data_IF_955898975161
#
_entry.id   IF_955898975161
#
_cell.length_a   1.000
_cell.length_b   1.000
_cell.length_c   1.000
_cell.angle_alpha   90.00
_cell.angle_beta   90.00
_cell.angle_gamma   90.00
#
_symmetry.space_group_name_H-M   'P 1'
#
loop_
_entity.id
_entity.type
_entity.pdbx_description
1 polymer ?
#
# COMPACT_ATOMS: atom_id res chain seq x y z
N UNK A 1 -5.93 -36.13 5.12
CA UNK A 1 -6.83 -35.18 4.31
C UNK A 1 -7.70 -34.40 5.34
N UNK A 2 -7.18 -33.01 4.78
CA UNK A 2 -7.91 -32.32 6.13
C UNK A 2 -9.17 -31.72 5.02
N UNK A 3 -10.89 -31.66 5.99
CA UNK A 3 -11.59 -31.37 5.38
C UNK A 3 -11.79 -29.86 5.53
N UNK A 4 -11.82 -29.07 4.38
CA UNK A 4 -12.47 -27.65 4.65
C UNK A 4 -13.85 -27.35 4.59
N UNK A 5 -14.17 -27.01 5.53
CA UNK A 5 -16.19 -26.76 6.10
C UNK A 5 -16.06 -25.68 5.32
N UNK A 6 -16.67 -25.75 4.40
CA UNK A 6 -17.32 -23.95 4.10
C UNK A 6 -18.69 -23.90 5.20
N UNK A 7 -18.56 -23.59 6.52
CA UNK A 7 -19.40 -22.89 6.87
C UNK A 7 -19.78 -21.68 6.14
N UNK A 8 -21.00 -21.25 5.30
CA UNK A 8 -21.60 -19.73 5.07
C UNK A 8 -21.47 -19.59 6.37
N UNK A 9 -20.70 -18.33 6.68
CA UNK A 9 -20.67 -17.10 7.96
C UNK A 9 -21.56 -16.17 6.80
N UNK A 10 -23.22 -16.64 6.75
CA UNK A 10 -24.12 -16.12 6.83
C UNK A 10 -24.14 -14.92 6.05
N UNK A 11 -25.44 -14.96 5.22
CA UNK A 11 -25.84 -13.86 4.77
C UNK A 11 -25.88 -12.80 5.02
N UNK A 12 -25.62 -11.77 6.41
CA UNK A 12 -26.14 -10.75 7.01
C UNK A 12 -24.43 -10.40 7.58
N UNK A 13 -23.42 -10.82 7.10
CA UNK A 13 -22.02 -9.67 7.58
C UNK A 13 -21.55 -9.29 6.03
N UNK A 14 -21.88 -7.74 6.29
CA UNK A 14 -21.49 -6.77 5.22
C UNK A 14 -19.47 -7.35 4.85
N UNK A 15 -19.65 -7.31 3.64
CA UNK A 15 -18.45 -8.09 3.33
C UNK A 15 -17.48 -6.65 3.33
N UNK A 16 -15.63 -6.57 2.71
CA UNK A 16 -14.88 -5.43 3.07
C UNK A 16 -14.80 -4.71 2.18
N UNK A 17 -15.71 -4.67 0.85
CA UNK A 17 -15.77 -3.90 0.21
C UNK A 17 -16.98 -3.17 0.60
N UNK A 18 -18.15 -3.84 0.86
CA UNK A 18 -19.32 -2.75 1.89
C UNK A 18 -18.88 -2.13 3.04
N UNK A 19 -17.79 -2.54 3.44
CA UNK A 19 -17.16 -1.93 4.85
C UNK A 19 -16.66 -0.21 3.95
N UNK A 20 -15.55 -0.57 3.34
CA UNK A 20 -15.10 0.39 2.58
C UNK A 20 -15.53 1.17 1.98
N UNK A 21 -16.86 0.73 0.90
CA UNK A 21 -17.83 2.13 0.69
C UNK A 21 -17.95 3.17 1.47
N UNK A 22 -18.42 2.74 2.97
CA UNK A 22 -18.77 4.42 4.14
C UNK A 22 -17.38 5.22 3.91
N UNK A 23 -16.30 4.86 3.51
CA UNK A 23 -15.24 5.68 3.30
C UNK A 23 -14.75 6.56 1.91
N UNK A 24 -15.43 6.16 1.09
CA UNK A 24 -15.56 6.72 -0.37
C UNK A 24 -15.50 8.34 0.30
N UNK A 25 -14.32 8.76 -0.73
CA UNK A 25 -14.18 10.42 -1.22
C UNK A 25 -13.93 10.68 -2.34
N UNK A 26 -15.09 11.95 -2.78
CA UNK A 26 -15.25 12.57 -3.83
C UNK A 26 -13.93 13.49 -4.59
N UNK A 27 -13.07 13.98 -3.26
CA UNK A 27 -11.75 14.64 -3.18
C UNK A 27 -11.03 14.36 -3.95
N UNK A 28 -10.10 15.00 -4.95
CA UNK A 28 -8.69 14.87 -5.25
C UNK A 28 -8.27 13.71 -4.80
N UNK A 29 -7.54 12.53 -5.54
CA UNK A 29 -7.25 11.33 -5.32
C UNK A 29 -5.94 11.51 -5.47
N UNK A 30 -5.00 11.16 -4.66
CA UNK A 30 -3.88 10.45 -4.53
C UNK A 30 -3.50 9.67 -5.70
N UNK A 31 -4.04 8.34 -5.18
CA UNK A 31 -4.44 7.17 -6.63
C UNK A 31 -5.08 6.60 -6.09
N UNK A 32 -5.92 5.26 -6.80
CA UNK A 32 -6.84 4.85 -7.14
C UNK A 32 -7.06 3.33 -6.83
N UNK A 33 -7.59 2.51 -5.23
CA UNK A 33 -7.63 1.11 -4.97
C UNK A 33 -8.42 0.36 -6.16
N UNK A 34 -7.69 -0.45 -6.43
CA UNK A 34 -8.35 -1.65 -7.23
C UNK A 34 -8.96 -2.07 -6.02
N UNK A 35 -10.22 -2.87 -6.04
CA UNK A 35 -11.05 -3.21 -4.88
C UNK A 35 -12.16 -4.30 -5.60
N UNK A 36 -11.82 -5.51 -6.62
CA UNK A 36 -13.01 -6.06 -6.89
C UNK A 36 -13.29 -7.29 -6.17
N UNK A 37 -13.66 -8.78 -6.58
CA UNK A 37 -14.16 -9.45 -5.34
C UNK A 37 -13.43 -9.56 -4.15
N UNK A 38 -14.11 -9.32 -2.98
CA UNK A 38 -13.66 -10.03 -1.76
C UNK A 38 -13.14 -10.71 -1.44
N UNK A 39 -11.91 -11.89 -1.91
CA UNK A 39 -11.51 -12.92 -1.68
C UNK A 39 -10.54 -13.41 -2.04
N UNK A 40 -9.44 -14.60 -1.31
CA UNK A 40 -8.66 -15.01 -1.59
C UNK A 40 -8.12 -15.44 -3.49
N UNK A 41 -9.03 -15.65 -4.14
CA UNK A 41 -9.17 -16.33 -5.60
C UNK A 41 -9.21 -14.79 -6.54
N UNK A 42 -9.47 -13.75 -5.78
CA UNK A 42 -9.13 -12.59 -6.81
C UNK A 42 -8.70 -11.57 -6.18
N UNK A 43 -7.07 -11.86 -5.05
CA UNK A 43 -6.47 -11.07 -4.73
C UNK A 43 -5.40 -10.73 -5.50
N UNK A 44 -5.59 -11.07 -6.71
CA UNK A 44 -4.44 -9.89 -8.27
C UNK A 44 -4.82 -8.73 -8.64
N UNK A 45 -6.56 -8.66 -8.37
CA UNK A 45 -7.15 -7.70 -8.59
C UNK A 45 -7.51 -6.41 -7.56
N UNK A 46 -6.61 -6.82 -6.72
CA UNK A 46 -6.33 -5.73 -5.30
C UNK A 46 -4.92 -5.27 -5.87
N UNK A 47 -4.46 -4.00 -6.17
CA UNK A 47 -3.48 -3.38 -6.10
C UNK A 47 -4.24 -1.71 -6.30
N UNK A 48 -2.69 -0.79 -6.17
CA UNK A 48 -2.82 0.71 -6.18
C UNK A 48 -2.47 1.18 -7.97
N UNK A 49 -3.04 1.94 -8.24
CA UNK A 49 -2.60 2.84 -9.76
C UNK A 49 -3.02 3.92 -9.68
N UNK A 50 -2.71 4.62 -10.55
CA UNK A 50 -2.75 6.33 -10.56
C UNK A 50 -3.83 6.81 -11.31
N UNK A 51 -4.65 5.90 -11.90
CA UNK A 51 -6.41 6.56 -12.75
C UNK A 51 -6.75 5.17 -13.19
N UNK A 52 -8.08 5.74 -13.03
CA UNK A 52 -9.29 4.70 -13.50
C UNK A 52 -8.89 4.09 -14.67
N UNK A 53 -9.16 2.43 -14.47
CA UNK A 53 -8.58 1.57 -15.74
C UNK A 53 -10.20 1.66 -16.62
N UNK A 54 -9.77 1.07 -17.43
CA UNK A 54 -11.19 0.54 -18.14
C UNK A 54 -12.17 -0.45 -18.16
N UNK A 55 -11.25 -1.80 -17.33
CA UNK A 55 -12.30 -2.91 -17.46
C UNK A 55 -13.13 -2.57 -16.38
N UNK A 56 -13.38 -3.75 -16.43
CA UNK A 56 -14.99 -3.87 -15.60
C UNK A 56 -15.02 -4.24 -13.99
N UNK A 57 -13.98 -3.59 -13.37
CA UNK A 57 -13.56 -3.59 -11.90
C UNK A 57 -14.20 -2.29 -11.07
N UNK A 58 -13.92 -3.06 -9.91
CA UNK A 58 -14.30 -2.01 -8.84
C UNK A 58 -13.12 -1.06 -8.63
N UNK A 59 -13.07 0.36 -8.48
CA UNK A 59 -12.42 1.54 -8.43
C UNK A 59 -12.94 2.23 -7.11
N UNK A 60 -12.01 2.77 -6.36
CA UNK A 60 -11.67 3.65 -5.44
C UNK A 60 -10.86 4.67 -5.39
N UNK A 61 -10.99 5.90 -5.20
CA UNK A 61 -10.09 6.87 -4.73
C UNK A 61 -9.42 6.97 -3.68
N UNK A 62 -8.65 7.24 -3.39
CA UNK A 62 -7.25 6.86 -2.31
C UNK A 62 -7.20 8.71 -1.93
N UNK A 63 -7.91 9.49 -1.00
CA UNK A 63 -6.98 10.37 -0.58
C UNK A 63 -7.10 10.97 0.42
N UNK A 64 -6.55 11.84 0.63
CA UNK A 64 -5.81 12.36 2.60
C UNK A 64 -6.34 11.40 3.41
N UNK A 65 -8.13 11.29 3.27
CA UNK A 65 -8.94 11.45 4.31
C UNK A 65 -9.49 9.48 4.91
N UNK A 66 -9.32 8.79 3.57
CA UNK A 66 -9.47 7.63 3.86
C UNK A 66 -8.01 6.83 3.64
N UNK A 67 -6.92 7.04 3.33
CA UNK A 67 -5.74 6.85 3.06
C UNK A 67 -5.30 5.52 4.20
N UNK A 68 -5.54 5.88 5.59
CA UNK A 68 -5.60 4.46 6.36
C UNK A 68 -6.23 3.34 6.16
N UNK A 69 -7.68 4.06 5.75
CA UNK A 69 -8.35 2.99 5.41
C UNK A 69 -8.40 1.96 4.16
N UNK A 70 -7.73 2.73 3.47
CA UNK A 70 -7.41 2.23 1.71
C UNK A 70 -6.12 1.01 2.45
N UNK A 71 -5.09 1.56 3.26
CA UNK A 71 -3.96 0.60 3.55
C UNK A 71 -4.41 -0.50 4.53
N UNK A 72 -5.50 -0.15 5.02
CA UNK A 72 -5.75 -1.72 5.89
C UNK A 72 -6.64 -2.41 5.27
N UNK A 73 -7.43 -2.22 4.10
CA UNK A 73 -7.68 -2.40 3.13
C UNK A 73 -6.94 -3.59 2.83
N UNK A 74 -5.75 -2.83 1.75
CA UNK A 74 -5.47 -3.46 1.26
C UNK A 74 -4.11 -4.22 1.78
N UNK A 75 -4.04 -4.42 3.17
CA UNK A 75 -2.93 -4.84 4.04
C UNK A 75 -3.40 -6.08 4.49
N UNK A 76 -4.67 -5.93 4.54
CA UNK A 76 -5.78 -7.23 5.37
C UNK A 76 -5.94 -8.31 3.66
N UNK A 77 -5.59 -7.44 2.31
CA UNK A 77 -5.72 -8.28 1.45
C UNK A 77 -4.32 -8.88 1.13
N UNK A 78 -3.79 -8.85 1.54
CA UNK A 78 -2.72 -9.19 0.98
C UNK A 78 -1.22 -9.60 1.83
N UNK A 79 -1.63 -9.33 2.99
CA UNK A 79 -0.39 -9.69 4.59
C UNK A 79 -0.82 -11.52 4.74
N UNK A 80 -1.71 -12.04 4.22
CA UNK A 80 -1.48 -13.42 4.13
C UNK A 80 -1.22 -13.95 2.72
N UNK A 81 -0.83 -14.70 2.28
CA UNK A 81 -0.26 -15.02 0.90
C UNK A 81 -1.60 -16.20 0.09
N UNK A 82 -2.08 -16.05 -0.44
CA UNK A 82 -3.02 -16.92 -1.14
C UNK A 82 -2.56 -18.21 -1.42
N UNK A 83 -2.91 -19.44 -0.82
CA UNK A 83 -2.92 -20.93 -1.07
C UNK A 83 -4.22 -21.47 -0.89
N UNK A 84 -3.82 -22.92 -1.96
CA UNK A 84 -4.79 -23.73 -1.90
C UNK A 84 -6.07 -24.19 -0.45
N UNK A 85 -5.40 -23.80 0.56
CA UNK A 85 -5.89 -23.70 1.98
C UNK A 85 -7.07 -22.61 2.25
N UNK A 86 -6.82 -21.50 1.78
CA UNK A 86 -7.19 -20.13 2.18
C UNK A 86 -8.17 -19.71 0.69
N UNK A 87 -8.08 -21.00 -0.41
CA UNK A 87 -9.02 -20.60 -1.80
C UNK A 87 -10.62 -19.99 -1.36
N UNK A 88 -10.82 -19.17 -1.83
CA UNK A 88 -12.30 -18.86 -1.48
C UNK A 88 -12.78 -18.04 -0.50
N UNK A 89 -11.79 -18.35 0.77
CA UNK A 89 -12.26 -17.47 2.11
C UNK A 89 -12.62 -15.83 1.73
N UNK A 90 -13.76 -15.75 2.35
CA UNK A 90 -14.09 -14.17 2.27
C UNK A 90 -13.31 -13.01 3.29
N UNK A 91 -12.86 -11.91 2.75
CA UNK A 91 -12.67 -10.84 4.21
C UNK A 91 -14.22 -10.09 4.10
N UNK A 92 -14.07 -9.51 4.99
CA UNK A 92 -15.09 -9.09 5.81
C UNK A 92 -15.11 -7.72 6.46
N UNK A 93 -16.19 -7.26 6.53
CA UNK A 93 -16.40 -5.54 7.89
C UNK A 93 -15.68 -6.36 8.87
N UNK A 94 -14.76 -5.33 9.78
CA UNK A 94 -14.36 -5.83 11.02
C UNK A 94 -15.63 -5.94 11.92
N UNK A 95 -15.27 -6.25 13.35
CA UNK A 95 -16.32 -6.77 14.17
C UNK A 95 -16.73 -5.42 14.57
N UNK A 96 -15.90 -4.24 15.05
CA UNK A 96 -17.00 -2.83 15.07
C UNK A 96 -15.55 -2.11 14.88
N UNK A 97 -15.66 -1.17 15.73
CA UNK A 97 -14.39 0.19 15.25
C UNK A 97 -13.69 0.23 16.28
N UNK A 98 -13.22 -0.96 16.81
CA UNK A 98 -11.62 -0.83 18.00
C UNK A 98 -10.65 -1.04 17.02
N UNK A 99 -10.45 -1.04 16.11
CA UNK A 99 -8.73 -0.89 15.18
C UNK A 99 -9.08 0.59 14.81
N UNK A 100 -9.96 1.44 15.07
CA UNK A 100 -9.72 2.61 15.24
C UNK A 100 -8.54 3.62 16.24
N UNK A 101 -8.68 2.69 17.27
CA UNK A 101 -7.64 3.00 18.41
C UNK A 101 -6.42 2.87 18.29
N UNK A 102 -6.42 1.68 17.36
CA UNK A 102 -4.97 0.78 17.07
C UNK A 102 -4.21 1.99 15.91
N UNK A 103 -3.21 2.47 16.51
CA UNK A 103 -2.43 3.61 15.66
C UNK A 103 -1.31 2.42 14.81
N UNK A 104 -0.61 1.55 15.86
CA UNK A 104 0.33 0.98 15.20
C UNK A 104 -0.28 -0.12 13.94
N UNK A 105 -1.16 -0.56 14.57
CA UNK A 105 -2.19 -1.56 13.11
C UNK A 105 -2.12 -0.55 11.95
N UNK A 106 -2.93 0.53 11.86
CA UNK A 106 -2.98 1.73 11.06
C UNK A 106 -1.55 2.02 10.02
N UNK A 107 -0.92 1.96 10.86
CA UNK A 107 0.49 2.61 10.65
C UNK A 107 1.48 1.24 9.56
N UNK A 108 1.36 0.32 10.35
CA UNK A 108 1.91 -0.89 9.80
C UNK A 108 1.17 -1.31 8.49
N UNK A 109 0.11 -1.02 8.62
CA UNK A 109 -0.48 -1.36 7.57
C UNK A 109 -0.44 0.01 6.11
N UNK A 110 -0.31 1.19 6.72
CA UNK A 110 0.09 1.99 5.41
C UNK A 110 1.26 1.65 4.88
N UNK A 111 2.65 1.63 6.15
CA UNK A 111 4.05 1.35 5.78
C UNK A 111 4.31 -0.30 4.76
N UNK A 112 2.93 -0.89 4.34
CA UNK A 112 3.22 -2.29 4.04
C UNK A 112 2.61 -2.28 2.82
N UNK A 113 1.16 -1.15 2.78
CA UNK A 113 1.11 -0.86 1.21
C UNK A 113 1.75 0.27 0.29
N UNK A 114 2.94 0.69 1.02
CA UNK A 114 4.04 1.87 0.44
C UNK A 114 4.66 1.29 -0.13
N UNK A 115 5.39 0.00 0.22
CA UNK A 115 6.50 -0.86 -0.33
C UNK A 115 5.55 -2.12 -0.94
N UNK A 116 4.19 -2.61 -0.67
CA UNK A 116 4.41 -4.04 -1.39
C UNK A 116 4.45 -3.75 -2.65
N UNK A 117 4.51 -5.14 -3.43
CA UNK A 117 4.93 -5.37 -4.94
C UNK A 117 3.21 -4.77 -5.90
N UNK A 118 2.09 -4.95 -5.01
CA UNK A 118 0.98 -4.59 -5.54
C UNK A 118 0.91 -3.01 -5.75
N UNK A 119 1.56 -2.68 -5.40
CA UNK A 119 1.84 -1.03 -5.06
C UNK A 119 2.42 -1.23 -6.71
N UNK A 120 1.45 -0.54 -7.73
CA UNK A 120 1.67 -0.17 -8.78
C UNK A 120 1.48 1.54 -9.09
N UNK A 121 1.53 2.14 -8.33
CA UNK A 121 2.00 3.87 -9.16
C UNK A 121 3.02 3.93 -9.84
N UNK A 122 2.94 4.55 -10.55
CA UNK A 122 4.41 4.78 -11.90
C UNK A 122 4.00 6.34 -12.31
N UNK A 123 5.31 6.80 -12.43
CA UNK A 123 4.89 8.41 -13.49
C UNK A 123 4.97 8.55 -14.66
N UNK A 124 5.17 6.95 -15.61
CA UNK A 124 4.29 7.13 -16.75
C UNK A 124 2.93 7.22 -16.75
N UNK A 125 2.25 7.16 -15.71
CA UNK A 125 0.65 7.28 -16.06
C UNK A 125 0.24 8.66 -15.19
N UNK A 126 1.01 9.29 -14.43
CA UNK A 126 0.81 10.46 -13.81
C UNK A 126 1.79 11.16 -12.65
N UNK A 127 1.05 12.17 -12.21
CA UNK A 127 1.86 12.64 -10.92
C UNK A 127 1.98 11.64 -9.89
N UNK A 128 3.30 11.21 -9.28
CA UNK A 128 3.94 10.08 -8.07
C UNK A 128 3.34 11.40 -7.09
N UNK A 129 2.54 10.58 -5.95
CA UNK A 129 1.75 11.27 -4.96
C UNK A 129 2.63 10.43 -3.63
N UNK A 130 3.16 9.20 -3.68
CA UNK A 130 3.37 8.19 -2.58
C UNK A 130 4.74 7.80 -2.50
N UNK A 131 5.95 9.21 -2.51
CA UNK A 131 7.56 9.14 -2.14
C UNK A 131 6.96 9.36 -0.92
N UNK A 132 7.55 8.27 0.24
CA UNK A 132 7.42 8.56 1.23
C UNK A 132 8.93 9.46 2.41
N UNK A 133 9.58 9.43 1.36
CA UNK A 133 11.17 9.84 1.76
C UNK A 133 11.21 11.17 1.57
N UNK A 134 11.71 12.20 2.30
CA UNK A 134 12.44 13.30 1.57
C UNK A 134 12.98 13.43 0.81
N UNK A 135 13.40 14.70 -0.04
CA UNK A 135 14.34 14.83 -1.31
C UNK A 135 16.11 14.49 -0.20
N UNK A 136 16.37 14.98 0.65
CA UNK A 136 17.08 15.29 1.33
C UNK A 136 17.50 13.94 2.09
N UNK A 137 16.43 12.77 2.14
CA UNK A 137 16.33 11.38 2.50
C UNK A 137 17.08 10.73 1.67
N UNK A 138 16.89 10.70 0.40
CA UNK A 138 17.43 10.09 -0.58
C UNK A 138 18.68 10.81 -1.53
N UNK A 139 18.77 11.70 -1.18
CA UNK A 139 19.61 12.68 -1.73
C UNK A 139 19.60 12.77 -3.32
N UNK A 140 17.94 13.14 -3.81
CA UNK A 140 17.51 13.47 -5.07
C UNK A 140 17.81 15.00 -5.87
N UNK A 141 18.34 15.17 -6.50
CA UNK A 141 18.61 16.11 -7.66
C UNK A 141 17.75 17.08 -8.02
N UNK A 142 16.42 16.42 -7.98
CA UNK A 142 15.89 17.49 -8.00
C UNK A 142 14.55 17.41 -7.24
N UNK A 143 13.77 18.36 -7.04
CA UNK A 143 12.76 18.72 -6.48
C UNK A 143 11.38 18.09 -6.94
N UNK A 144 10.57 17.28 -6.01
CA UNK A 144 9.21 16.25 -6.09
C UNK A 144 7.95 17.37 -6.53
N UNK A 145 7.65 16.92 -7.49
CA UNK A 145 6.04 17.55 -8.08
C UNK A 145 5.43 17.16 -6.77
N UNK A 146 4.99 16.74 -5.89
CA UNK A 146 4.07 16.12 -4.95
C UNK A 146 4.90 15.72 -3.40
N UNK A 147 4.34 16.75 -2.58
CA UNK A 147 5.00 15.89 -1.32
C UNK A 147 3.30 15.63 -0.47
N UNK A 148 2.34 15.38 -0.81
CA UNK A 148 1.31 15.12 -0.20
C UNK A 148 1.36 13.63 0.57
N UNK A 149 2.38 12.64 0.54
CA UNK A 149 2.46 11.62 1.43
C UNK A 149 3.18 12.01 2.57
N UNK A 150 4.08 12.85 1.70
CA UNK A 150 5.34 13.44 3.25
C UNK A 150 4.71 14.20 3.94
N UNK A 151 3.84 15.06 3.67
CA UNK A 151 2.62 16.13 4.61
C UNK A 151 1.95 15.05 5.61
N UNK A 152 1.46 14.20 4.99
CA UNK A 152 0.55 13.40 5.75
C UNK A 152 1.17 12.60 6.59
N UNK A 153 2.48 12.12 6.69
CA UNK A 153 3.32 11.54 7.57
C UNK A 153 3.61 12.41 8.42
N UNK A 154 3.99 13.49 8.33
CA UNK A 154 4.62 14.60 9.30
C UNK A 154 3.50 14.84 10.21
N UNK A 155 2.23 14.52 10.10
CA UNK A 155 1.17 15.05 10.74
C UNK A 155 0.36 16.56 10.34
N UNK A 156 1.48 17.08 9.27
CA UNK A 156 1.23 18.35 8.30
C UNK A 156 -0.27 19.08 8.21
N UNK A 157 -1.09 17.91 7.90
CA UNK A 157 -2.31 18.12 7.40
C UNK A 157 -3.40 19.01 7.70
N UNK A 158 -3.52 20.42 6.99
CA UNK A 158 -4.48 21.75 7.80
C UNK A 158 -5.56 20.89 6.69
N UNK A 159 -6.98 20.08 7.79
CA UNK A 159 -7.76 20.14 6.97
C UNK A 159 -8.62 21.50 6.56
N UNK A 160 -8.91 21.74 5.66
CA UNK A 160 -9.57 22.80 4.84
C UNK A 160 -10.86 22.63 5.44
N UNK A 161 -11.28 24.42 6.80
CA UNK A 161 -12.66 24.20 7.48
C UNK A 161 -13.94 23.83 6.86
N UNK A 162 -14.25 23.10 6.22
CA UNK A 162 -15.77 22.52 5.68
C UNK A 162 -15.85 20.92 5.26
N UNK A 163 -15.52 19.70 5.96
CA UNK A 163 -15.73 18.43 5.69
C UNK A 163 -16.53 18.13 7.29
N UNK A 164 -17.50 18.10 7.81
CA UNK A 164 -18.42 17.36 8.35
C UNK A 164 -17.77 15.67 8.29
N UNK A 165 -17.21 15.63 7.19
CA UNK A 165 -16.64 13.88 7.69
C UNK A 165 -16.22 13.51 8.96
N UNK A 166 -17.39 12.31 9.18
CA UNK A 166 -17.09 11.43 10.39
C UNK A 166 -16.03 10.65 10.94
N UNK A 167 -14.53 11.24 10.33
CA UNK A 167 -13.54 11.11 11.20
C UNK A 167 -12.87 12.29 11.85
N UNK A 168 -13.61 12.60 12.60
CA UNK A 168 -13.47 13.69 13.89
C UNK A 168 -12.80 12.68 14.88
N UNK A 169 -11.42 12.07 14.80
CA UNK A 169 -10.64 11.87 16.22
C UNK A 169 -10.91 13.30 16.28
N UNK A 170 -11.54 13.28 17.61
CA UNK A 170 -11.65 14.55 18.30
C UNK A 170 -10.74 15.56 19.33
N UNK A 171 -8.99 14.90 18.79
CA UNK A 171 -7.98 15.44 18.78
C UNK A 171 -6.95 15.81 17.61
N UNK A 172 -7.07 17.08 17.00
CA UNK A 172 -5.99 17.29 16.19
C UNK A 172 -4.68 17.05 16.51
N UNK A 173 -4.37 15.98 16.15
CA UNK A 173 -3.13 15.06 16.47
C UNK A 173 -2.27 15.43 15.16
N UNK A 174 -1.17 16.88 15.25
CA UNK A 174 -0.59 16.95 14.42
C UNK A 174 0.75 16.75 14.46
N UNK A 175 0.77 15.04 14.86
CA UNK A 175 2.17 14.43 15.29
C UNK A 175 2.66 13.73 14.44
N UNK A 176 3.27 13.51 13.84
CA UNK A 176 4.18 12.59 13.17
C UNK A 176 3.95 10.91 13.19
N UNK A 177 3.21 9.91 12.54
CA UNK A 177 2.69 8.92 12.79
C UNK A 177 4.34 7.88 13.29
N UNK A 178 3.50 7.37 14.40
CA UNK A 178 4.36 6.22 14.61
C UNK A 178 4.46 5.49 14.41
N UNK A 179 5.39 4.12 13.82
CA UNK A 179 5.63 2.90 13.47
C UNK A 179 6.33 1.90 13.68
N UNK A 180 6.08 0.99 14.24
CA UNK A 180 6.50 -0.46 15.03
C UNK A 180 7.94 -0.41 14.61
N UNK A 181 8.86 -1.18 15.05
CA UNK A 181 9.98 -1.73 14.96
C UNK A 181 9.80 -2.45 13.12
N UNK A 182 9.20 -3.18 13.22
CA UNK A 182 9.26 -3.78 12.03
C UNK A 182 8.46 -3.16 10.72
N UNK A 183 7.69 -1.85 10.66
CA UNK A 183 7.50 -0.85 9.91
C UNK A 183 8.59 -0.11 9.61
N UNK A 184 9.20 -0.19 10.86
CA UNK A 184 10.30 1.64 10.48
C UNK A 184 11.59 0.84 9.66
N UNK A 185 11.76 -0.38 10.08
CA UNK A 185 12.76 -1.52 8.89
C UNK A 185 12.40 -1.60 7.64
N UNK A 186 11.00 -1.75 7.42
CA UNK A 186 10.54 -1.49 5.89
C UNK A 186 10.82 -0.56 5.31
N UNK A 187 10.59 0.79 5.89
CA UNK A 187 10.73 2.36 5.55
C UNK A 187 12.35 1.96 5.10
N UNK A 188 13.62 1.91 6.57
CA UNK A 188 15.36 1.89 6.11
C UNK A 188 14.81 1.20 4.78
N UNK A 189 14.41 0.03 4.77
CA UNK A 189 15.00 -1.15 3.33
C UNK A 189 14.66 -0.14 2.27
N UNK A 190 13.04 0.60 2.28
CA UNK A 190 12.68 1.25 1.08
C UNK A 190 13.79 2.38 0.76
N UNK A 191 14.24 3.26 1.52
CA UNK A 191 14.99 4.45 1.66
C UNK A 191 16.32 3.94 1.01
N UNK A 192 17.01 2.68 0.98
CA UNK A 192 18.01 2.45 0.44
C UNK A 192 17.74 2.15 -0.63
N UNK A 193 16.87 1.67 -1.07
CA UNK A 193 16.52 1.52 -2.80
C UNK A 193 16.10 3.29 -3.62
N UNK A 194 15.69 4.04 -2.84
CA UNK A 194 15.36 5.40 -3.50
C UNK A 194 16.93 5.93 -3.16
N UNK A 195 17.40 5.64 -2.61
CA UNK A 195 18.80 6.31 -2.36
C UNK A 195 19.85 5.62 -3.61
N UNK A 196 19.95 4.27 -3.40
CA UNK A 196 20.72 3.50 -4.74
C UNK A 196 19.94 3.88 -6.35
N UNK A 197 18.88 4.31 -6.48
CA UNK A 197 18.38 4.80 -7.10
C UNK A 197 18.77 6.17 -8.08
N UNK A 198 18.78 7.21 -7.10
CA UNK A 198 18.99 8.79 -6.93
C UNK A 198 21.04 8.29 -7.57
N UNK A 199 21.62 7.61 -6.75
CA UNK A 199 23.23 7.81 -7.40
C UNK A 199 23.57 6.79 -8.91
N UNK A 200 22.45 6.26 -9.14
CA UNK A 200 22.66 5.55 -10.66
C UNK A 200 23.15 6.75 -11.84
N UNK A 201 23.87 6.31 -12.98
CA UNK A 201 24.19 7.08 -13.88
C UNK A 201 22.96 7.20 -14.91
N UNK A 202 22.71 8.64 -15.06
CA UNK A 202 21.35 8.86 -16.17
C UNK A 202 21.63 9.69 -17.32
N UNK A 203 23.30 9.08 -17.71
CA UNK A 203 23.98 9.65 -19.06
C UNK A 203 23.01 9.54 -20.45
N UNK A 204 22.44 8.09 -20.41
CA UNK A 204 21.85 7.54 -20.97
C UNK A 204 20.45 7.33 -20.69
N UNK A 205 19.66 7.96 -20.28
CA UNK A 205 17.93 7.59 -19.38
C UNK A 205 17.64 8.96 -18.86
N UNK A 206 16.63 9.21 -19.04
CA UNK A 206 16.19 10.60 -18.06
C UNK A 206 16.09 10.53 -16.73
N UNK A 207 16.66 11.48 -15.94
CA UNK A 207 16.72 11.34 -14.35
C UNK A 207 15.17 11.08 -14.01
N UNK A 208 14.59 10.89 -12.80
CA UNK A 208 13.31 11.25 -12.32
C UNK A 208 13.54 11.22 -11.08
N UNK A 209 13.46 12.81 -10.38
CA UNK A 209 13.37 12.54 -9.19
C UNK A 209 11.71 11.68 -8.35
N UNK A 210 10.79 12.18 -9.24
CA UNK A 210 9.70 11.29 -8.60
C UNK A 210 9.08 9.82 -9.03
N UNK A 211 10.13 9.32 -9.35
CA UNK A 211 10.42 7.68 -9.85
C UNK A 211 9.75 6.86 -8.35
N UNK A 212 8.37 6.35 -8.37
CA UNK A 212 8.07 5.43 -7.55
C UNK A 212 9.08 3.78 -7.40
N UNK A 213 8.37 3.35 -6.56
CA UNK A 213 9.53 1.88 -6.26
C UNK A 213 8.86 1.09 -7.27
N UNK A 214 8.08 1.23 -8.33
CA UNK A 214 7.52 0.62 -9.54
C UNK A 214 8.55 0.65 -10.41
N UNK A 215 8.25 2.41 -10.41
CA UNK A 215 9.33 2.72 -11.68
C UNK A 215 11.24 2.67 -10.99
N UNK A 216 11.31 2.89 -10.28
CA UNK A 216 12.64 2.16 -9.92
C UNK A 216 12.90 0.20 -10.14
N UNK A 217 12.29 -0.28 -9.48
CA UNK A 217 11.93 -1.54 -10.09
C UNK A 217 12.46 -1.90 -11.85
N UNK A 218 11.34 -1.30 -12.41
CA UNK A 218 11.19 -1.16 -13.69
C UNK A 218 12.90 -0.49 -14.39
N UNK A 219 13.66 0.35 -13.73
CA UNK A 219 14.97 0.37 -14.07
C UNK A 219 15.78 -0.56 -13.96
N UNK A 220 16.06 -0.89 -12.78
CA UNK A 220 16.94 -2.40 -12.55
C UNK A 220 16.50 -3.69 -13.09
N UNK A 221 15.65 -4.20 -13.09
CA UNK A 221 14.94 -5.32 -13.68
C UNK A 221 14.41 -5.27 -15.41
N UNK A 222 14.03 -3.82 -15.66
CA UNK A 222 14.07 -3.80 -16.95
C UNK A 222 12.13 -4.49 -17.25
N UNK A 223 11.60 -4.72 -18.11
CA UNK A 223 10.35 -5.58 -18.99
C UNK A 223 10.99 -6.52 -19.68
N UNK A 224 9.91 -7.56 -19.80
CA UNK A 224 10.21 -8.66 -20.65
C UNK A 224 9.72 -8.63 -21.75
N UNK A 225 9.45 -9.39 -23.19
CA UNK A 225 9.38 -8.87 -24.55
C UNK A 225 7.63 -9.08 -24.47
N UNK A 226 6.47 -9.04 -23.28
CA UNK A 226 5.27 -8.60 -23.45
C UNK A 226 5.00 -7.26 -22.47
N UNK A 227 6.06 -6.63 -22.45
CA UNK A 227 5.99 -5.48 -21.91
C UNK A 227 6.05 -5.76 -20.12
N UNK A 228 5.60 -6.66 -19.85
CA UNK A 228 5.75 -7.09 -17.92
C UNK A 228 6.40 -6.64 -17.25
N UNK A 229 6.83 -6.43 -16.53
CA UNK A 229 8.01 -5.82 -15.53
C UNK A 229 8.96 -7.27 -15.27
N UNK A 230 10.26 -7.50 -15.23
CA UNK A 230 10.87 -9.35 -14.95
C UNK A 230 10.91 -9.06 -13.65
N UNK A 231 11.18 -10.39 -13.23
CA UNK A 231 11.50 -11.31 -12.10
C UNK A 231 12.79 -10.39 -11.43
N UNK A 232 12.61 -9.74 -10.17
CA UNK A 232 14.40 -9.44 -9.59
C UNK A 232 15.10 -10.63 -9.44
N UNK A 233 15.00 -11.84 -10.02
CA UNK A 233 15.76 -12.33 -10.27
C UNK A 233 16.99 -12.13 -11.63
N UNK A 234 16.56 -11.32 -12.73
CA UNK A 234 16.69 -11.10 -13.74
C UNK A 234 17.75 -9.31 -13.53
N UNK A 235 17.08 -8.98 -12.68
CA UNK A 235 18.20 -7.73 -12.53
C UNK A 235 19.74 -7.88 -12.68
N UNK A 236 20.25 -7.26 -13.30
CA UNK A 236 22.30 -7.66 -13.39
C UNK A 236 22.56 -7.08 -12.33
N UNK A 237 22.31 -5.96 -11.52
CA UNK A 237 22.92 -5.01 -10.26
C UNK A 237 22.57 -6.09 -9.20
N UNK A 238 23.32 -6.64 -8.60
CA UNK A 238 23.84 -7.18 -7.64
C UNK A 238 23.49 -6.64 -6.14
N UNK A 239 24.26 -5.07 -6.32
CA UNK A 239 23.45 -4.46 -5.13
C UNK A 239 22.01 -4.38 -5.07
N UNK A 240 21.51 -3.52 -5.89
CA UNK A 240 20.17 -3.46 -6.20
C UNK A 240 19.22 -4.90 -5.69
N UNK A 241 19.89 -6.12 -6.22
CA UNK A 241 19.05 -7.29 -5.77
C UNK A 241 19.40 -7.75 -4.25
N UNK A 242 20.33 -7.33 -3.67
CA UNK A 242 20.38 -7.54 -1.96
C UNK A 242 19.37 -6.52 -1.63
N UNK A 243 19.58 -4.97 -1.76
CA UNK A 243 18.73 -3.88 -1.32
C UNK A 243 17.20 -4.30 -1.25
N UNK A 244 16.86 -4.88 -2.69
CA UNK A 244 15.53 -5.29 -2.63
C UNK A 244 15.00 -6.72 -1.99
N UNK A 245 15.89 -7.68 -1.93
CA UNK A 245 15.57 -8.63 -0.87
C UNK A 245 15.65 -8.34 0.58
N UNK A 246 16.38 -7.42 1.22
CA UNK A 246 16.18 -6.73 2.60
C UNK A 246 14.87 -6.25 2.43
N UNK A 247 14.51 -5.43 1.73
CA UNK A 247 13.01 -4.92 1.57
C UNK A 247 11.98 -6.18 1.02
N UNK A 248 12.05 -7.49 0.52
CA UNK A 248 11.31 -8.57 0.68
C UNK A 248 11.50 -9.10 2.33
N UNK A 249 12.09 -9.43 2.84
CA UNK A 249 12.16 -10.10 4.39
C UNK A 249 11.81 -8.72 5.25
N UNK A 250 11.79 -7.28 5.26
CA UNK A 250 10.94 -6.74 6.13
C UNK A 250 9.79 -6.50 5.97
N UNK A 251 8.95 -6.67 4.78
CA UNK A 251 7.84 -7.17 4.38
C UNK A 251 6.91 -7.98 4.78
N UNK A 252 8.00 -8.93 4.94
CA UNK A 252 7.28 -10.54 5.55
C UNK A 252 7.19 -10.75 7.18
N UNK A 253 8.18 -9.62 7.67
CA UNK A 253 8.42 -9.47 9.19
C UNK A 253 7.31 -8.70 9.62
N UNK A 254 6.67 -7.55 8.57
CA UNK A 254 5.75 -6.37 9.27
C UNK A 254 4.22 -7.20 8.31
N UNK A 255 4.56 -8.32 7.25
CA UNK A 255 3.44 -8.96 7.63
C UNK A 255 2.78 -10.23 8.72
N UNK A 256 3.82 -10.57 9.09
CA UNK A 256 3.39 -11.58 10.30
C UNK A 256 2.93 -10.70 11.75
N UNK A 257 3.06 -9.25 12.00
CA UNK A 257 2.83 -8.26 12.42
C UNK A 257 1.58 -8.08 12.07
N UNK A 258 0.93 -7.73 10.82
CA UNK A 258 -0.66 -7.08 10.19
C UNK A 258 -1.38 -8.74 10.62
N UNK A 259 -0.91 -9.89 10.42
CA UNK A 259 -1.49 -11.03 10.26
C UNK A 259 -2.96 -11.36 11.44
N UNK A 260 -1.89 -11.37 12.75
CA UNK A 260 -2.95 -11.43 14.13
C UNK A 260 -3.89 -10.20 14.18
N UNK A 261 -3.82 -9.13 13.44
CA UNK A 261 -4.97 -7.89 14.07
C UNK A 261 -6.21 -7.76 13.01
N UNK A 262 -5.85 -8.69 11.83
CA UNK A 262 -6.64 -8.99 10.65
C UNK A 262 -7.32 -10.11 11.14
N UNK A 263 -7.45 -11.00 12.11
CA UNK A 263 -8.63 -11.53 12.83
C UNK A 263 -8.74 -11.20 13.61
N UNK A 264 -7.93 -10.64 15.17
CA UNK A 264 -8.32 -9.84 15.60
C UNK A 264 -9.45 -8.66 15.25
N UNK A 265 -9.50 -8.02 14.48
CA UNK A 265 -10.40 -7.05 14.25
C UNK A 265 -11.83 -7.65 13.24
N UNK A 266 -11.37 -8.85 12.69
CA UNK A 266 -12.54 -9.56 11.95
C UNK A 266 -12.31 -9.16 10.64
N UNK A 267 -11.47 -8.71 10.14
CA UNK A 267 -11.16 -8.77 8.21
C UNK A 267 -11.18 -9.83 7.68
N UNK A 268 -10.51 -10.95 8.92
CA UNK A 268 -10.76 -12.71 8.23
C UNK A 268 -11.99 -13.31 9.37
N UNK A 269 -12.20 -14.36 9.45
CA UNK A 269 -12.72 -15.39 10.53
C UNK A 269 -12.24 -16.62 10.08
N UNK A 270 -12.04 -17.06 11.53
CA UNK A 270 -11.44 -18.83 11.57
C UNK A 270 -12.83 -19.52 11.36
#
# INVERSE_FOLDING_TARGET
MGYKTFKPIVDKVKNINEWFKAYKDKRDYLGILVCDAPDFSHQNTNYLQNHKGTSHLHYENLTLTNLLIGAIYFSARHCIKATWQNDRDQFYAPYDDAFQDDSEFKNNCLAFMLFHTQNRITTAQGTNHFIPFGEDEVDSKERYFSHALLDFLKGEIKESKESDSLFLSTKKETKPLKFSPSASKVFDAGKEIYRYYHTQDFTNRPYNANASLYDIKEFFQGRNAQGRLNSPDKAKDEYYKQLYANLKNALKDLAKEIQPKVYEYGFLRE
#
